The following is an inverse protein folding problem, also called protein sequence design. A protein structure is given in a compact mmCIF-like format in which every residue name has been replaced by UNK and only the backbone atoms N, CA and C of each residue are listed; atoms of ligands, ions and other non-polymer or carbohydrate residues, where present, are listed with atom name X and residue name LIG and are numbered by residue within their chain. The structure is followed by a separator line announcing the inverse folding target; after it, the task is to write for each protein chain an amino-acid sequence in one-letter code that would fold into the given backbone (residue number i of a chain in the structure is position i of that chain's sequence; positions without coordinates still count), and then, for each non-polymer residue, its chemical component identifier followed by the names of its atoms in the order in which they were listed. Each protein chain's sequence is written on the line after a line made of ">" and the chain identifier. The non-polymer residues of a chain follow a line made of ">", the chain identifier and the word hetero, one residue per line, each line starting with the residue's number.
data_IF_716200889379
#
_entry.id   IF_716200889379
#
_cell.length_a   1.000
_cell.length_b   1.000
_cell.length_c   1.000
_cell.angle_alpha   90.00
_cell.angle_beta   90.00
_cell.angle_gamma   90.00
#
_symmetry.space_group_name_H-M   'P 1'
#
loop_
_entity.id
_entity.type
_entity.pdbx_description
1 polymer ?
#
# COMPACT_ATOMS: atom_id res chain seq x y z
N UNK A 1 30.47 -9.31 7.20
CA UNK A 1 30.61 -7.92 7.70
C UNK A 1 28.95 -7.53 7.66
N UNK A 2 28.52 -8.32 8.64
CA UNK A 2 26.91 -7.50 9.18
C UNK A 2 26.02 -6.53 8.36
N UNK A 3 25.12 -7.83 8.00
CA UNK A 3 23.89 -7.81 7.26
C UNK A 3 22.99 -6.95 8.74
N UNK A 4 23.12 -7.97 9.25
CA UNK A 4 22.36 -7.81 11.02
C UNK A 4 21.91 -6.66 11.36
N UNK A 5 22.92 -5.28 11.53
CA UNK A 5 22.87 -4.37 12.08
C UNK A 5 21.84 -3.14 11.55
N UNK A 6 21.88 -2.91 10.39
CA UNK A 6 20.67 -2.32 9.89
C UNK A 6 19.38 -2.38 9.65
N UNK A 7 18.63 -3.24 10.56
CA UNK A 7 17.31 -4.01 10.77
C UNK A 7 16.29 -3.48 11.66
N UNK A 8 17.38 -3.37 12.94
CA UNK A 8 16.56 -3.24 14.06
C UNK A 8 15.88 -1.43 14.46
N UNK A 9 15.74 -0.57 13.57
CA UNK A 9 15.56 0.68 14.02
C UNK A 9 14.73 1.09 13.07
N UNK A 10 14.18 0.26 11.84
CA UNK A 10 13.13 0.66 10.74
C UNK A 10 12.00 0.70 11.77
N UNK A 11 10.96 1.72 11.77
CA UNK A 11 9.54 1.36 12.10
C UNK A 11 8.56 1.72 10.68
N UNK A 12 8.15 0.13 10.21
CA UNK A 12 7.65 0.20 9.27
C UNK A 12 5.88 0.05 9.98
N UNK A 13 5.09 0.66 8.61
CA UNK A 13 3.37 0.33 8.72
C UNK A 13 3.10 0.20 7.15
N UNK A 14 2.08 -0.79 7.19
CA UNK A 14 1.77 -1.23 6.06
C UNK A 14 0.05 -0.74 6.14
N UNK A 15 -0.33 -0.41 5.21
CA UNK A 15 -1.73 0.03 5.12
C UNK A 15 -2.42 -1.37 3.68
N UNK A 16 -2.91 -2.09 3.65
CA UNK A 16 -3.26 -3.03 3.13
C UNK A 16 -4.89 -3.02 2.68
N UNK A 17 -5.43 -3.54 1.58
CA UNK A 17 -6.93 -3.69 1.35
C UNK A 17 -7.34 -4.91 2.02
N UNK A 18 -6.92 -6.29 1.34
CA UNK A 18 -7.23 -7.70 1.95
C UNK A 18 -6.37 -8.06 2.10
N UNK A 19 -6.73 -8.90 2.69
CA UNK A 19 -5.78 -10.08 3.49
C UNK A 19 -5.10 -10.70 2.78
N UNK A 20 -5.13 -11.63 1.69
CA UNK A 20 -4.27 -12.50 0.38
C UNK A 20 -3.82 -11.51 0.18
N UNK A 21 -3.50 -9.90 0.34
CA UNK A 21 -2.42 -9.04 -0.30
C UNK A 21 -1.55 -8.90 1.08
N UNK A 22 -2.23 -9.03 1.84
CA UNK A 22 -1.08 -9.03 3.22
C UNK A 22 -0.46 -10.41 3.76
N UNK A 23 -0.55 -11.46 3.22
CA UNK A 23 0.18 -12.99 3.74
C UNK A 23 0.81 -12.89 3.29
N UNK A 24 1.84 -12.58 2.65
CA UNK A 24 3.09 -12.70 1.85
C UNK A 24 3.94 -11.81 3.43
N UNK A 25 3.26 -10.69 3.39
CA UNK A 25 4.31 -9.40 4.50
C UNK A 25 4.09 -10.23 6.01
N UNK A 26 2.47 -10.91 6.24
CA UNK A 26 2.55 -11.25 7.70
C UNK A 26 3.46 -12.76 7.90
N UNK A 27 3.89 -13.13 7.07
CA UNK A 27 4.77 -14.32 6.75
C UNK A 27 6.01 -13.76 7.27
N UNK A 28 6.87 -12.99 6.22
CA UNK A 28 7.90 -12.79 6.10
C UNK A 28 8.47 -11.85 6.82
N UNK A 29 7.76 -11.19 7.85
CA UNK A 29 7.96 -10.43 9.19
C UNK A 29 7.26 -10.89 10.67
N UNK A 30 6.97 -12.62 10.71
CA UNK A 30 6.36 -13.14 11.90
C UNK A 30 5.85 -12.21 12.81
N UNK A 31 4.50 -11.65 11.66
CA UNK A 31 3.18 -10.74 11.78
C UNK A 31 2.55 -11.85 12.18
N UNK A 32 1.61 -10.62 13.99
CA UNK A 32 0.54 -11.81 14.57
C UNK A 32 -0.77 -10.84 14.90
N UNK A 33 -1.76 -11.79 14.92
CA UNK A 33 -2.61 -10.41 14.83
C UNK A 33 -3.06 -9.61 16.40
N UNK A 34 -3.74 -8.95 16.19
CA UNK A 34 -3.15 -7.92 18.04
C UNK A 34 -5.03 -7.82 17.90
N UNK A 35 -5.90 -8.89 19.00
CA UNK A 35 -7.32 -9.04 19.33
C UNK A 35 -7.45 -7.71 20.15
N UNK A 36 -6.77 -6.90 20.68
CA UNK A 36 -6.87 -5.73 21.49
C UNK A 36 -7.37 -4.15 20.68
N UNK A 37 -6.89 -4.55 19.11
CA UNK A 37 -7.46 -3.57 18.05
C UNK A 37 -9.00 -3.86 17.81
N UNK A 38 -10.38 -3.67 17.80
CA UNK A 38 -11.38 -4.23 17.01
C UNK A 38 -12.19 -3.46 16.12
N UNK A 39 -11.29 -2.46 15.46
CA UNK A 39 -12.28 -1.44 14.47
C UNK A 39 -11.59 -1.63 13.31
N UNK A 40 -10.37 -2.42 13.20
CA UNK A 40 -10.08 -3.19 11.94
C UNK A 40 -8.92 -4.33 12.29
N UNK A 41 -8.78 -5.26 11.34
CA UNK A 41 -7.90 -6.02 11.90
C UNK A 41 -6.50 -5.43 11.79
N UNK A 42 -5.66 -5.64 12.73
CA UNK A 42 -4.04 -5.01 12.88
C UNK A 42 -3.31 -6.02 13.09
N UNK A 43 -2.27 -6.09 12.92
CA UNK A 43 -1.02 -7.15 12.69
C UNK A 43 0.29 -6.39 12.87
N UNK A 44 1.17 -6.99 14.09
CA UNK A 44 2.33 -6.68 14.68
C UNK A 44 3.38 -7.84 15.03
N UNK A 45 4.46 -7.63 14.32
CA UNK A 45 5.61 -8.00 15.26
C UNK A 45 6.03 -8.29 16.49
N UNK A 46 6.37 -8.71 17.02
CA UNK A 46 6.43 -8.59 19.13
C UNK A 46 7.34 -7.73 19.26
N UNK A 47 8.51 -6.88 18.52
CA UNK A 47 9.23 -5.76 18.91
C UNK A 47 8.22 -4.26 18.63
N UNK A 48 7.05 -4.68 17.64
CA UNK A 48 6.59 -3.86 17.45
C UNK A 48 6.86 -2.51 16.77
N UNK A 49 8.07 -2.84 15.31
CA UNK A 49 8.84 -1.96 14.93
C UNK A 49 7.74 -2.18 13.60
N UNK A 50 7.12 -3.28 13.28
CA UNK A 50 6.26 -3.17 12.10
C UNK A 50 4.80 -3.34 12.47
N UNK A 51 4.05 -3.12 11.64
CA UNK A 51 2.31 -2.95 11.76
C UNK A 51 1.70 -3.38 10.60
N UNK A 52 0.95 -4.07 10.68
CA UNK A 52 0.07 -4.06 9.24
C UNK A 52 -1.40 -3.76 10.02
N UNK A 53 -2.39 -2.74 8.72
CA UNK A 53 -3.52 -3.06 9.31
C UNK A 53 -4.30 -2.90 7.84
N UNK A 54 -5.48 -4.26 7.88
CA UNK A 54 -6.33 -4.66 6.61
C UNK A 54 -7.29 -3.54 6.99
N UNK A 55 -7.50 -2.28 5.62
CA UNK A 55 -8.33 -1.33 5.56
C UNK A 55 -9.56 -1.66 5.13
N UNK A 56 -10.05 -2.75 4.49
CA UNK A 56 -10.85 -2.92 3.58
C UNK A 56 -10.71 -2.18 1.76
N UNK A 57 -11.33 -2.47 0.88
CA UNK A 57 -11.22 -1.96 0.26
C UNK A 57 -12.26 -0.13 -0.36
N UNK A 58 -11.36 0.54 -0.90
CA UNK A 58 -11.78 2.52 -1.57
C UNK A 58 -11.77 3.27 -0.04
N UNK A 59 -11.20 4.11 -0.77
CA UNK A 59 -10.31 5.78 -0.23
C UNK A 59 -11.03 5.87 1.48
N UNK A 60 -12.35 5.98 1.81
CA UNK A 60 -12.69 6.27 2.63
C UNK A 60 -12.03 5.17 3.62
N UNK A 61 -12.01 3.76 3.51
CA UNK A 61 -11.20 3.08 4.64
C UNK A 61 -9.66 2.83 4.30
N UNK A 62 -9.10 3.13 3.55
CA UNK A 62 -7.94 3.40 3.52
C UNK A 62 -7.56 4.91 4.58
N UNK A 63 -8.26 5.45 4.36
CA UNK A 63 -7.81 7.14 5.15
C UNK A 63 -8.30 7.05 6.94
N UNK A 64 -9.78 6.25 6.98
CA UNK A 64 -9.87 5.83 8.23
C UNK A 64 -8.90 5.00 8.75
N UNK A 65 -8.18 3.51 8.21
CA UNK A 65 -7.36 2.75 8.56
C UNK A 65 -5.88 3.34 8.73
N UNK A 66 -5.32 3.86 7.73
CA UNK A 66 -4.22 4.78 7.66
C UNK A 66 -4.17 5.77 9.27
N UNK A 67 -5.09 6.55 9.26
CA UNK A 67 -4.86 7.70 10.73
C UNK A 67 -5.19 6.63 11.62
N UNK A 68 -6.20 5.54 11.85
CA UNK A 68 -6.37 4.87 12.82
C UNK A 68 -5.10 4.01 13.53
N UNK A 69 -4.22 3.62 12.55
CA UNK A 69 -2.70 3.04 12.46
C UNK A 69 -1.78 3.51 12.76
N UNK A 70 -1.52 5.24 12.47
CA UNK A 70 -1.05 6.11 13.00
C UNK A 70 -1.14 6.60 14.71
N UNK A 71 -2.67 6.34 15.28
CA UNK A 71 -2.50 6.95 16.79
C UNK A 71 -2.08 5.33 17.42
N UNK A 72 -2.70 4.61 17.23
CA UNK A 72 -2.30 3.08 17.95
C UNK A 72 -0.54 2.79 18.01
N UNK A 73 -0.13 2.81 16.82
CA UNK A 73 1.03 1.92 16.76
C UNK A 73 2.07 3.38 16.99
N UNK A 74 1.89 4.41 17.64
CA UNK A 74 3.19 5.61 17.86
C UNK A 74 4.22 5.56 16.81
N UNK A 75 3.60 5.70 15.58
CA UNK A 75 4.27 6.48 14.65
C UNK A 75 5.03 7.78 14.22
N UNK A 76 6.07 7.99 13.98
CA UNK A 76 6.77 9.45 13.93
C UNK A 76 6.62 9.62 12.60
N UNK A 77 7.41 10.88 12.95
CA UNK A 77 7.37 11.56 11.04
C UNK A 77 8.71 10.87 10.60
N UNK A 78 9.49 10.01 10.81
CA UNK A 78 10.53 8.83 10.51
C UNK A 78 9.68 7.54 10.46
N UNK A 79 8.98 7.03 10.59
CA UNK A 79 8.29 6.00 10.06
C UNK A 79 7.72 6.04 8.70
N UNK A 80 8.57 4.99 8.10
CA UNK A 80 8.02 4.13 6.80
C UNK A 80 6.32 3.80 6.47
N UNK A 81 5.89 4.29 5.82
CA UNK A 81 4.14 3.72 5.19
C UNK A 81 4.71 3.56 4.01
N UNK A 82 4.04 2.35 3.79
CA UNK A 82 3.90 1.43 2.46
C UNK A 82 2.44 0.69 2.11
N UNK A 83 2.12 1.39 1.61
CA UNK A 83 0.63 0.51 0.64
C UNK A 83 1.07 0.09 -0.36
N UNK A 84 0.71 -1.27 0.56
CA UNK A 84 0.88 -2.75 -0.86
C UNK A 84 -0.34 -3.22 -1.33
N UNK A 85 -0.87 -3.71 -2.67
CA UNK A 85 -1.90 -3.92 -2.95
C UNK A 85 -1.74 -4.14 -4.26
N UNK A 86 -3.08 -4.93 -4.98
CA UNK A 86 -3.73 -5.23 -6.31
C UNK A 86 -3.61 -3.52 -6.71
N UNK A 87 -3.68 -3.95 -8.51
CA UNK A 87 -4.41 -2.82 -8.98
C UNK A 87 -4.94 -3.31 -10.49
N UNK A 88 -5.32 -2.55 -11.35
CA UNK A 88 -5.91 -2.75 -12.47
C UNK A 88 -4.80 -2.30 -13.59
N UNK A 89 -4.53 -2.35 -14.68
CA UNK A 89 -3.08 -1.92 -15.88
C UNK A 89 -4.03 -2.13 -17.36
N UNK A 90 -3.44 -1.00 -17.86
CA UNK A 90 -3.81 -1.13 -18.96
C UNK A 90 -2.70 -1.18 -20.20
N UNK A 91 -1.31 -1.27 -19.19
CA UNK A 91 0.06 -1.05 -19.88
C UNK A 91 0.81 -2.09 -18.93
N UNK A 92 0.47 -2.95 -18.28
CA UNK A 92 1.47 -4.13 -17.50
C UNK A 92 1.11 -5.11 -18.01
N UNK A 93 1.96 -6.52 -17.19
CA UNK A 93 1.73 -7.79 -17.17
C UNK A 93 1.18 -7.86 -16.10
N UNK A 94 0.33 -9.28 -15.94
CA UNK A 94 -0.31 -9.89 -14.97
C UNK A 94 1.65 -10.19 -13.78
N UNK A 95 1.04 -9.82 -12.55
CA UNK A 95 1.92 -10.13 -11.83
C UNK A 95 3.34 -8.78 -11.55
N UNK A 96 2.87 -8.46 -12.73
CA UNK A 96 4.43 -7.12 -12.53
C UNK A 96 4.02 -6.20 -11.00
N UNK A 97 5.12 -6.07 -10.25
CA UNK A 97 5.48 -5.08 -9.28
C UNK A 97 5.85 -3.88 -9.86
N UNK A 98 4.80 -2.97 -9.15
CA UNK A 98 4.71 -1.77 -9.85
C UNK A 98 4.93 -0.62 -8.66
N UNK A 99 6.46 0.53 -8.86
CA UNK A 99 6.05 1.45 -7.60
C UNK A 99 5.80 2.48 -8.19
N UNK A 100 4.58 3.40 -7.59
CA UNK A 100 4.01 4.52 -7.90
C UNK A 100 4.90 5.94 -8.10
N UNK A 101 4.93 6.69 -8.96
CA UNK A 101 5.65 7.60 -8.97
C UNK A 101 4.33 8.77 -9.22
N UNK A 102 3.52 8.86 -9.51
CA UNK A 102 2.58 9.99 -9.84
C UNK A 102 1.13 9.39 -9.11
N UNK A 103 0.43 9.91 -8.73
CA UNK A 103 -0.95 9.52 -8.06
C UNK A 103 -1.71 10.56 -8.48
N UNK A 104 -3.15 10.24 -8.99
CA UNK A 104 -4.05 11.46 -9.06
C UNK A 104 -5.50 10.47 -8.89
N UNK A 105 -6.54 11.15 -9.18
CA UNK A 105 -8.25 10.61 -8.50
C UNK A 105 -9.20 11.57 -9.14
N UNK A 106 -10.33 11.44 -9.00
CA UNK A 106 -11.29 11.98 -9.35
C UNK A 106 -11.34 13.50 -9.43
N UNK A 107 -10.71 13.75 -8.32
CA UNK A 107 -10.71 15.56 -7.88
C UNK A 107 -9.59 16.10 -8.44
N UNK A 108 -9.10 15.46 -9.51
CA UNK A 108 -7.85 16.20 -10.50
C UNK A 108 -6.50 15.87 -9.87
N UNK A 109 -6.51 16.03 -8.87
CA UNK A 109 -5.06 16.18 -7.91
C UNK A 109 -4.39 15.91 -8.53
N UNK A 110 -2.93 15.76 -8.56
CA UNK A 110 -1.82 15.27 -9.03
C UNK A 110 -1.21 15.42 -7.82
N UNK A 111 0.04 14.20 -7.78
CA UNK A 111 0.83 14.31 -6.45
C UNK A 111 1.72 13.33 -6.54
N UNK A 112 3.21 13.74 -6.30
CA UNK A 112 3.90 12.72 -6.08
C UNK A 112 5.07 12.13 -5.08
N UNK A 113 4.73 10.67 -5.36
CA UNK A 113 5.64 10.23 -4.05
C UNK A 113 7.02 10.51 -4.38
N UNK A 114 7.80 10.72 -3.04
CA UNK A 114 9.68 10.61 -3.08
C UNK A 114 9.81 9.78 -4.38
N UNK A 115 10.91 9.65 -4.93
CA UNK A 115 11.48 9.08 -6.24
C UNK A 115 12.63 8.09 -4.90
N UNK A 116 12.74 6.20 -4.49
CA UNK A 116 13.78 6.13 -4.42
C UNK A 116 14.39 6.12 -5.30
N UNK A 117 15.82 6.53 -4.70
CA UNK A 117 17.16 6.27 -6.15
C UNK A 117 17.40 5.61 -6.22
N UNK A 118 17.83 3.78 -5.92
CA UNK A 118 18.05 2.84 -6.02
C UNK A 118 17.15 1.99 -6.29
N UNK A 119 16.11 2.07 -7.09
CA UNK A 119 14.94 0.79 -7.04
C UNK A 119 15.18 0.96 -8.30
N UNK A 120 15.31 -0.18 -9.07
CA UNK A 120 15.27 -0.65 -10.37
C UNK A 120 13.38 -1.62 -10.86
N UNK A 121 12.45 -1.09 -9.84
CA UNK A 121 11.07 -1.24 -10.66
C UNK A 121 10.39 -0.88 -11.35
N UNK A 122 9.96 -1.51 -12.52
CA UNK A 122 9.00 -0.28 -13.24
C UNK A 122 8.09 0.60 -12.09
N UNK A 123 8.35 1.99 -12.73
CA UNK A 123 7.22 3.04 -12.50
C UNK A 123 6.06 3.46 -13.18
N UNK A 124 5.45 3.69 -12.31
CA UNK A 124 3.67 3.50 -12.69
C UNK A 124 3.01 4.91 -12.53
N UNK A 125 2.10 5.51 -13.27
CA UNK A 125 1.20 6.72 -12.96
C UNK A 125 -0.18 5.77 -12.26
N UNK A 126 -0.30 6.05 -11.24
CA UNK A 126 -1.73 5.17 -10.03
C UNK A 126 -3.27 6.39 -10.68
N UNK A 127 -3.82 5.80 -11.09
CA UNK A 127 -5.33 6.42 -10.72
C UNK A 127 -6.24 6.11 -9.55
N UNK A 128 -6.89 6.64 -8.54
CA UNK A 128 -7.78 6.12 -7.59
C UNK A 128 -9.01 6.55 -7.70
N UNK A 129 -9.59 5.39 -8.42
CA UNK A 129 -11.09 5.88 -8.64
C UNK A 129 -12.20 5.20 -7.05
N UNK A 130 -12.89 5.59 -7.53
CA UNK A 130 -14.03 5.31 -6.24
C UNK A 130 -15.01 4.45 -6.22
N UNK A 131 -15.05 3.93 -7.45
CA UNK A 131 -15.85 2.85 -8.08
C UNK A 131 -14.69 2.37 -8.88
N UNK A 132 -14.92 0.16 -8.60
CA UNK A 132 -14.14 -0.52 -9.71
C UNK A 132 -14.21 0.30 -11.26
N UNK A 133 -13.15 0.44 -11.92
CA UNK A 133 -13.14 0.56 -13.43
C UNK A 133 -12.48 -0.73 -14.07
N UNK A 134 -13.42 -1.17 -15.28
CA UNK A 134 -13.39 -2.24 -16.06
C UNK A 134 -12.50 -1.33 -17.55
N UNK A 135 -12.55 -0.15 -17.60
CA UNK A 135 -11.88 0.27 -18.79
C UNK A 135 -10.31 0.78 -18.33
N UNK A 136 -9.44 0.81 -18.89
CA UNK A 136 -8.07 0.58 -18.76
C UNK A 136 -7.06 1.24 -19.22
N UNK A 137 -8.18 2.12 -20.51
CA UNK A 137 -7.09 2.42 -21.59
C UNK A 137 -6.66 3.76 -21.35
N UNK A 138 -7.32 4.46 -20.27
CA UNK A 138 -6.99 6.17 -19.84
C UNK A 138 -5.84 5.60 -18.89
N UNK A 139 -5.58 4.88 -18.05
CA UNK A 139 -5.13 4.68 -16.97
C UNK A 139 -3.47 3.88 -16.80
N UNK A 140 -2.23 4.38 -16.34
CA UNK A 140 -1.45 2.58 -16.41
C UNK A 140 -2.08 1.93 -14.95
N UNK A 141 -1.94 2.45 -13.75
CA UNK A 141 -2.33 2.02 -12.89
C UNK A 141 -4.01 2.48 -12.30
N UNK A 142 -4.66 1.73 -11.85
CA UNK A 142 -6.21 1.93 -11.37
C UNK A 142 -6.09 0.70 -9.80
N UNK A 143 -6.36 1.97 -8.96
CA UNK A 143 -7.07 1.66 -7.82
C UNK A 143 -8.13 2.15 -6.65
N UNK A 144 -8.55 1.94 -5.69
CA UNK A 144 -9.13 2.23 -5.13
C UNK A 144 -8.98 3.22 -3.63
N UNK A 145 -7.74 3.04 -3.66
CA UNK A 145 -6.81 3.28 -2.05
C UNK A 145 -5.68 4.31 -1.66
N UNK A 146 -4.86 4.37 -2.90
CA UNK A 146 -3.82 4.92 -3.19
C UNK A 146 -3.65 6.74 -2.48
N UNK A 147 -4.43 7.12 -3.11
CA UNK A 147 -4.79 8.53 -2.83
C UNK A 147 -4.70 8.77 -1.47
N UNK A 148 -6.01 8.35 -1.06
CA UNK A 148 -6.38 8.38 0.35
C UNK A 148 -4.89 8.00 1.12
N UNK A 149 -4.19 6.70 1.07
CA UNK A 149 -3.55 6.64 1.87
C UNK A 149 -2.26 7.54 1.68
N UNK A 150 -2.01 7.60 0.65
CA UNK A 150 -0.81 9.21 0.39
C UNK A 150 -1.45 10.77 1.13
N UNK A 151 -2.49 10.97 0.88
CA UNK A 151 -2.99 11.78 1.40
C UNK A 151 -2.76 12.38 2.98
N UNK A 152 -3.10 11.35 3.45
CA UNK A 152 -2.85 11.20 5.16
C UNK A 152 -1.51 10.90 5.16
N UNK A 153 -0.56 9.84 4.62
CA UNK A 153 0.43 9.72 5.19
C UNK A 153 1.43 10.62 5.18
N UNK A 154 1.07 11.65 4.07
CA UNK A 154 2.00 12.87 3.81
C UNK A 154 1.94 14.18 4.91
N UNK A 155 0.72 13.86 5.83
CA UNK A 155 0.61 14.94 6.75
C UNK A 155 1.34 14.46 8.00
N UNK A 156 1.66 12.70 7.88
CA UNK A 156 1.98 12.32 9.08
C UNK A 156 3.75 12.03 9.30
N UNK A 157 3.90 11.80 7.90
CA UNK A 157 5.52 11.11 7.93
C UNK A 157 6.71 12.41 6.46
N UNK A 158 7.93 11.97 6.18
CA UNK A 158 8.32 12.55 5.55
C UNK A 158 8.50 11.92 3.78
N UNK A 159 7.95 12.50 3.04
CA UNK A 159 7.33 12.27 1.52
C UNK A 159 8.78 10.82 1.60
N UNK A 160 9.79 11.05 1.96
CA UNK A 160 10.84 10.13 1.88
C UNK A 160 10.65 8.62 2.50
N UNK A 161 9.64 8.71 3.31
CA UNK A 161 9.11 8.00 3.94
C UNK A 161 7.96 7.03 3.50
N UNK A 162 7.01 7.68 2.44
CA UNK A 162 5.88 7.33 1.87
C UNK A 162 6.33 6.35 0.46
N UNK A 163 5.66 5.12 0.49
CA UNK A 163 5.79 4.00 -0.55
C UNK A 163 4.71 3.59 -0.88
N UNK A 164 4.52 3.57 -1.70
CA UNK A 164 3.28 2.92 -3.14
C UNK A 164 3.96 1.77 -3.95
N UNK A 165 3.40 0.13 -3.46
CA UNK A 165 3.43 -0.53 -4.27
C UNK A 165 2.36 -1.06 -4.77
N UNK A 166 2.78 -1.29 -6.30
CA UNK A 166 1.18 -1.97 -6.90
C UNK A 166 1.85 -3.73 -7.78
N UNK A 167 1.06 -4.70 -7.24
CA UNK A 167 1.14 -5.62 -8.57
C UNK A 167 0.20 -5.76 -9.31
N UNK A 168 0.32 -5.63 -10.50
CA UNK A 168 -1.04 -5.84 -11.82
C UNK A 168 -1.77 -6.92 -11.47
N UNK A 169 -3.06 -7.57 -11.43
CA UNK A 169 -4.05 -8.38 -10.99
C UNK A 169 -4.90 -8.52 -12.65
N UNK A 170 -5.17 -6.94 -13.22
CA UNK A 170 -5.97 -7.37 -14.45
C UNK A 170 -5.81 -6.25 -14.94
N UNK A 171 -6.58 -6.17 -16.27
CA UNK A 171 -6.48 -5.87 -17.02
C UNK A 171 -7.41 -6.18 -18.53
N UNK A 172 -6.80 -5.38 -20.07
CA UNK A 172 -7.91 -5.73 -21.01
C UNK A 172 -7.97 -7.12 -21.79
N UNK A 173 -7.11 -8.04 -21.20
CA UNK A 173 -7.31 -9.50 -21.45
C UNK A 173 -7.25 -10.09 -20.21
N UNK A 174 -7.59 -9.99 -18.94
CA UNK A 174 -8.09 -10.60 -18.07
C UNK A 174 -8.49 -9.57 -16.98
N UNK A 175 -9.85 -10.80 -16.75
CA UNK A 175 -10.36 -10.11 -15.84
C UNK A 175 -9.78 -10.43 -14.42
N UNK A 176 -10.26 -10.07 -13.25
CA UNK A 176 -10.18 -10.34 -12.17
C UNK A 176 -10.70 -11.84 -11.50
N UNK A 177 -9.86 -12.77 -12.47
CA UNK A 177 -9.88 -14.20 -11.68
C UNK A 177 -9.43 -14.19 -10.02
N UNK A 178 -10.80 -14.85 -9.99
CA UNK A 178 -10.90 -15.37 -8.52
C UNK A 178 -9.44 -14.92 -7.51
N UNK A 179 -9.78 -13.91 -7.13
CA UNK A 179 -8.99 -13.20 -5.53
C UNK A 179 -8.34 -14.32 -4.54
N UNK A 180 -9.33 -15.84 -4.69
CA UNK A 180 -9.13 -16.95 -3.96
C UNK A 180 -7.85 -17.79 -4.33
N UNK A 181 -7.41 -17.63 -5.53
CA UNK A 181 -6.21 -18.35 -6.19
C UNK A 181 -5.20 -17.71 -5.86
N UNK A 182 -4.51 -16.75 -4.69
CA UNK A 182 -3.03 -16.10 -4.75
C UNK A 182 -3.09 -16.38 -3.21
#
# INVERSE_FOLDING_TARGET
>A
MNQKILNSNISIRWVVALKVEAEIILDEYNMNFDPEFTLFQVFRNFEKTRWLILSGVGRHNSAAATTYLYMISKASRSTCWINLGIAGSGKGHYGDLCLVNKISNNDSSNTYPATMPKVTFHKMNLFTSDVPLTDYTLHELIDMEGSAFYDITNKLSGREFICLMKVISDGPNNDIEDLNKF
#
